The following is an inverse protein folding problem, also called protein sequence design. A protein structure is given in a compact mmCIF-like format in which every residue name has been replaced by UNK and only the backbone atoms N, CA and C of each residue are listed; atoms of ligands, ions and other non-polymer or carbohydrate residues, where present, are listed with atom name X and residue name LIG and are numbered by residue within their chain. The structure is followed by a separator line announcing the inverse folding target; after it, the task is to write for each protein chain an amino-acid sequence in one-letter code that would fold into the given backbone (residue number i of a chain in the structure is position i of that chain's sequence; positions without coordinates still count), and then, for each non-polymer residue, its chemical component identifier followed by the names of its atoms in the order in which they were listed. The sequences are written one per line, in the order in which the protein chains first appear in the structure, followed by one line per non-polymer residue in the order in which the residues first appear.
data_IF_254039648427
#
_entry.id   IF_254039648427
#
_cell.length_a   1.000
_cell.length_b   1.000
_cell.length_c   1.000
_cell.angle_alpha   90.00
_cell.angle_beta   90.00
_cell.angle_gamma   90.00
#
_symmetry.space_group_name_H-M   'P 1'
#
loop_
_entity.id
_entity.type
_entity.pdbx_description
1 polymer ?
#
# COMPACT_ATOMS: atom_id res chain seq x y z
N UNK A 1 -18.19 21.74 -24.42
CA UNK A 1 -18.15 20.88 -24.55
C UNK A 1 -18.09 19.21 -22.77
N UNK A 2 -18.79 18.25 -22.88
CA UNK A 2 -18.37 17.18 -22.31
C UNK A 2 -17.31 16.32 -22.24
N UNK A 3 -16.16 16.83 -21.23
CA UNK A 3 -15.62 15.61 -21.25
C UNK A 3 -15.28 15.09 -19.91
N UNK A 4 -14.35 13.66 -20.09
CA UNK A 4 -14.92 12.18 -19.44
C UNK A 4 -13.28 11.26 -19.57
N UNK A 5 -13.04 11.10 -17.98
CA UNK A 5 -12.11 9.86 -18.55
C UNK A 5 -12.88 8.52 -19.53
N UNK A 6 -12.02 8.22 -20.47
CA UNK A 6 -12.22 7.26 -21.31
C UNK A 6 -13.19 5.74 -20.48
N UNK A 7 -12.29 5.57 -19.52
CA UNK A 7 -12.81 3.88 -19.12
C UNK A 7 -12.91 4.05 -17.40
N UNK A 8 -13.58 5.26 -17.12
CA UNK A 8 -14.32 5.21 -15.67
C UNK A 8 -14.94 4.42 -15.64
N UNK A 9 -14.74 3.68 -14.11
CA UNK A 9 -15.70 2.33 -13.68
C UNK A 9 -15.26 1.21 -14.27
N UNK A 10 -14.29 1.24 -15.14
CA UNK A 10 -14.16 -0.11 -16.06
C UNK A 10 -12.73 -0.07 -15.76
N UNK A 11 -11.88 0.61 -15.66
CA UNK A 11 -10.40 0.62 -15.38
C UNK A 11 -9.81 1.27 -14.28
N UNK A 12 -9.03 0.19 -13.62
CA UNK A 12 -8.59 0.50 -12.56
C UNK A 12 -9.60 0.25 -11.13
N UNK A 13 -9.16 0.06 -9.86
CA UNK A 13 -10.05 0.26 -8.66
C UNK A 13 -9.91 1.46 -7.65
N UNK A 14 -10.86 1.72 -7.04
CA UNK A 14 -11.50 3.32 -6.53
C UNK A 14 -10.17 4.46 -6.34
N UNK A 15 -8.62 3.79 -6.34
CA UNK A 15 -7.81 4.97 -5.83
C UNK A 15 -7.55 5.46 -7.62
N UNK A 16 -7.57 4.03 -8.30
CA UNK A 16 -7.02 4.93 -9.60
C UNK A 16 -8.23 5.84 -10.55
N UNK A 17 -9.27 5.08 -10.14
CA UNK A 17 -10.46 6.24 -10.42
C UNK A 17 -10.76 7.58 -9.96
N UNK A 18 -10.19 7.46 -8.87
CA UNK A 18 -10.50 8.79 -7.87
C UNK A 18 -9.57 9.53 -8.87
N UNK A 19 -8.22 9.37 -9.30
CA UNK A 19 -7.52 10.22 -9.84
C UNK A 19 -8.01 10.38 -11.40
N UNK A 20 -8.64 9.50 -11.68
CA UNK A 20 -9.41 9.71 -12.63
C UNK A 20 -10.06 10.92 -13.29
N UNK A 21 -11.15 11.10 -11.78
CA UNK A 21 -12.05 12.26 -11.73
C UNK A 21 -11.35 13.25 -11.34
N UNK A 22 -10.41 13.11 -10.62
CA UNK A 22 -9.95 14.60 -10.23
C UNK A 22 -8.71 15.14 -11.24
N UNK A 23 -8.11 13.94 -12.27
CA UNK A 23 -7.57 14.54 -13.49
C UNK A 23 -8.45 15.17 -14.55
N UNK A 24 -9.73 14.68 -14.85
CA UNK A 24 -10.54 15.41 -15.71
C UNK A 24 -11.10 16.42 -14.85
N UNK A 25 -11.47 16.47 -14.05
CA UNK A 25 -11.67 18.31 -12.97
C UNK A 25 -10.75 18.82 -13.70
N UNK A 26 -9.49 18.89 -13.54
CA UNK A 26 -8.22 19.57 -13.55
C UNK A 26 -8.05 19.63 -15.31
N UNK A 27 -8.62 18.95 -15.63
CA UNK A 27 -8.29 19.29 -17.58
C UNK A 27 -9.35 20.02 -17.67
N UNK A 28 -10.77 20.07 -17.24
CA UNK A 28 -11.67 20.98 -17.90
C UNK A 28 -11.72 22.26 -16.70
N UNK A 29 -11.25 22.96 -15.74
CA UNK A 29 -11.00 24.01 -15.12
C UNK A 29 -9.68 24.36 -15.86
N UNK A 30 -8.71 23.96 -16.41
CA UNK A 30 -7.56 24.57 -17.29
C UNK A 30 -7.87 24.86 -18.57
N UNK A 31 -9.06 24.13 -19.39
CA UNK A 31 -10.00 24.79 -20.36
C UNK A 31 -10.92 26.17 -20.59
N UNK A 32 -11.09 26.00 -18.95
CA UNK A 32 -11.93 27.16 -19.15
C UNK A 32 -12.93 27.39 -17.88
N UNK A 33 -13.63 25.59 -18.19
CA UNK A 33 -15.01 25.74 -17.19
C UNK A 33 -14.70 24.04 -16.37
N UNK A 34 -15.00 24.11 -15.48
CA UNK A 34 -14.85 22.41 -14.34
C UNK A 34 -15.98 22.09 -15.11
N UNK A 35 -17.14 22.55 -15.41
CA UNK A 35 -18.27 21.63 -15.28
C UNK A 35 -18.77 21.22 -16.23
N UNK A 36 -18.00 21.49 -17.33
CA UNK A 36 -17.45 20.63 -18.56
C UNK A 36 -16.70 19.15 -18.41
N UNK A 37 -16.16 18.99 -17.37
CA UNK A 37 -16.05 17.17 -16.69
C UNK A 37 -17.35 16.90 -16.26
N UNK A 38 -17.66 15.76 -17.16
CA UNK A 38 -18.84 14.85 -16.72
C UNK A 38 -18.10 13.84 -16.75
N UNK A 39 -18.84 12.48 -15.82
CA UNK A 39 -18.68 11.40 -15.51
C UNK A 39 -19.87 10.48 -15.97
N UNK A 40 -19.82 9.14 -16.17
CA UNK A 40 -21.07 7.83 -16.36
C UNK A 40 -21.42 7.21 -15.33
N UNK A 41 -22.26 6.76 -14.71
CA UNK A 41 -22.83 6.13 -13.91
C UNK A 41 -21.43 5.78 -12.66
N UNK A 42 -21.35 5.51 -11.52
CA UNK A 42 -19.71 5.02 -11.07
C UNK A 42 -20.70 4.39 -9.61
N UNK A 43 -20.03 3.07 -9.41
CA UNK A 43 -20.35 2.61 -8.58
C UNK A 43 -20.14 3.26 -6.74
N UNK A 44 -19.72 3.91 -6.69
CA UNK A 44 -18.66 4.72 -5.68
C UNK A 44 -19.44 6.24 -5.42
N UNK A 45 -20.53 6.51 -6.36
CA UNK A 45 -21.08 7.95 -6.33
C UNK A 45 -21.83 8.13 -5.18
N UNK A 46 -22.22 7.06 -4.65
CA UNK A 46 -23.11 7.62 -3.25
C UNK A 46 -22.53 7.89 -2.05
N UNK A 47 -21.42 7.62 -2.30
CA UNK A 47 -20.03 8.09 -0.71
C UNK A 47 -19.69 8.98 -0.70
N UNK A 48 -19.64 10.03 -2.21
CA UNK A 48 -18.70 10.91 -1.87
C UNK A 48 -19.50 12.49 -2.23
N UNK A 49 -19.27 13.57 -1.90
CA UNK A 49 -20.26 14.91 -2.29
C UNK A 49 -19.77 15.38 -3.72
N UNK A 50 -19.50 14.41 -4.57
CA UNK A 50 -19.52 15.06 -5.61
C UNK A 50 -21.06 15.18 -6.38
N UNK A 51 -21.05 16.06 -6.75
CA UNK A 51 -22.77 17.07 -6.79
C UNK A 51 -23.25 15.83 -8.39
N UNK A 52 -24.21 16.03 -8.35
CA UNK A 52 -25.06 15.45 -9.22
C UNK A 52 -25.21 15.58 -11.14
N UNK A 53 -25.06 16.96 -11.02
CA UNK A 53 -24.79 17.00 -12.35
C UNK A 53 -23.78 17.21 -13.59
N UNK A 54 -22.74 16.09 -12.39
CA UNK A 54 -21.48 16.05 -13.10
C UNK A 54 -21.75 14.31 -13.49
N UNK A 55 -22.75 13.38 -13.16
CA UNK A 55 -23.21 12.64 -13.92
C UNK A 55 -23.90 12.27 -14.69
N UNK A 56 -23.64 11.75 -15.82
CA UNK A 56 -24.35 12.06 -17.14
C UNK A 56 -24.70 10.30 -17.77
N UNK A 57 -25.72 10.58 -18.78
CA UNK A 57 -25.97 9.69 -19.40
C UNK A 57 -24.51 9.47 -20.27
N UNK A 58 -23.95 7.68 -20.68
CA UNK A 58 -22.56 7.99 -21.49
C UNK A 58 -22.48 8.59 -23.00
N UNK A 59 -24.24 8.31 -23.59
CA UNK A 59 -23.81 9.12 -24.71
C UNK A 59 -23.77 10.86 -25.18
N UNK A 60 -23.64 11.37 -23.49
CA UNK A 60 -23.65 12.60 -23.52
C UNK A 60 -22.08 12.97 -23.64
N UNK A 61 -21.58 12.56 -23.74
CA UNK A 61 -19.94 12.40 -23.21
C UNK A 61 -19.86 13.16 -24.78
N UNK A 62 -18.84 14.06 -24.65
CA UNK A 62 -18.77 14.52 -26.01
C UNK A 62 -17.04 14.43 -26.65
N UNK A 63 -16.04 13.95 -25.49
CA UNK A 63 -14.68 13.98 -25.81
C UNK A 63 -14.48 13.18 -24.70
N UNK A 64 -13.31 12.29 -24.55
CA UNK A 64 -12.35 11.50 -23.90
C UNK A 64 -11.65 11.79 -23.51
N UNK A 65 -10.86 11.58 -22.24
CA UNK A 65 -9.15 11.47 -22.50
C UNK A 65 -8.71 9.99 -21.89
N UNK A 66 -8.19 9.67 -22.54
CA UNK A 66 -7.13 8.42 -22.66
C UNK A 66 -5.82 9.12 -21.45
N UNK A 67 -5.90 8.56 -20.05
CA UNK A 67 -4.32 8.41 -19.52
C UNK A 67 -3.62 7.65 -19.27
N UNK A 68 -4.09 6.60 -20.16
CA UNK A 68 -3.36 5.78 -20.61
C UNK A 68 -3.13 4.66 -19.05
N UNK A 69 -2.10 3.62 -18.69
CA UNK A 69 -1.46 2.87 -17.89
C UNK A 69 -1.20 3.93 -16.36
N UNK A 70 -1.05 5.24 -16.44
CA UNK A 70 -0.61 5.93 -15.81
C UNK A 70 -2.36 6.29 -14.77
N UNK A 71 -3.40 6.62 -15.28
CA UNK A 71 -4.37 6.51 -14.75
C UNK A 71 -4.53 8.35 -14.18
N UNK A 72 -3.89 9.18 -15.00
CA UNK A 72 -3.55 10.52 -14.44
C UNK A 72 -3.08 10.57 -12.83
N UNK A 73 -2.24 9.67 -12.55
CA UNK A 73 -1.47 9.59 -11.13
C UNK A 73 -0.24 11.15 -11.02
N UNK A 74 -0.98 11.80 -11.00
CA UNK A 74 0.19 13.21 -10.67
C UNK A 74 -0.91 14.64 -10.19
N UNK A 75 -0.32 14.68 -9.27
CA UNK A 75 -0.99 16.13 -8.61
C UNK A 75 -1.29 17.47 -9.58
N UNK A 76 0.01 17.47 -10.63
CA UNK A 76 -0.01 18.74 -11.66
C UNK A 76 -1.60 18.69 -12.22
N UNK A 77 -1.70 17.20 -12.56
CA UNK A 77 -2.88 17.11 -13.27
C UNK A 77 -4.59 17.75 -12.76
N UNK A 78 -4.49 18.28 -11.80
CA UNK A 78 -5.48 18.92 -10.59
C UNK A 78 -5.18 19.63 -9.91
N UNK A 79 -3.74 20.41 -9.54
CA UNK A 79 -3.73 21.32 -8.66
C UNK A 79 -4.26 22.90 -9.43
N UNK A 80 -4.86 23.10 -10.30
CA UNK A 80 -5.86 24.03 -10.49
C UNK A 80 -6.98 24.15 -9.89
N UNK A 81 -7.56 22.68 -9.22
CA UNK A 81 -8.96 22.90 -8.70
C UNK A 81 -8.70 21.59 -7.48
N UNK A 82 -7.71 22.11 -6.79
CA UNK A 82 -7.40 21.76 -5.60
C UNK A 82 -8.80 21.38 -4.06
N UNK A 83 -9.07 22.91 -4.02
CA UNK A 83 -10.09 23.27 -3.20
C UNK A 83 -11.10 22.03 -3.70
N UNK A 84 -11.80 22.31 -4.88
CA UNK A 84 -12.90 21.54 -5.36
C UNK A 84 -12.62 19.66 -5.45
N UNK A 85 -11.76 19.42 -5.43
CA UNK A 85 -11.32 17.94 -5.52
C UNK A 85 -11.13 17.66 -3.82
N UNK A 86 -11.11 18.38 -2.97
CA UNK A 86 -11.08 18.25 -1.51
C UNK A 86 -12.69 18.34 -0.77
N UNK A 87 -13.13 18.86 -1.69
CA UNK A 87 -14.60 19.37 -1.02
C UNK A 87 -15.24 17.85 -1.66
N UNK A 88 -15.43 17.76 -2.94
CA UNK A 88 -16.24 16.63 -3.30
C UNK A 88 -15.62 15.20 -3.07
N UNK A 89 -14.50 14.74 -2.90
CA UNK A 89 -13.84 13.43 -1.86
C UNK A 89 -14.45 13.90 -0.46
N UNK A 90 -14.84 14.43 0.13
CA UNK A 90 -15.66 14.01 1.59
C UNK A 90 -16.40 13.43 1.14
N UNK A 91 -16.49 12.32 2.33
CA UNK A 91 -17.76 11.26 2.55
C UNK A 91 -19.04 11.96 2.61
N UNK A 92 -20.02 11.41 1.98
CA UNK A 92 -21.60 11.71 2.51
C UNK A 92 -22.19 11.54 3.15
N UNK A 93 -22.99 12.16 4.60
CA UNK A 93 -23.65 11.31 5.63
C UNK A 93 -23.99 9.77 5.43
N UNK A 94 -24.46 9.16 4.59
CA UNK A 94 -24.62 7.85 4.15
C UNK A 94 -23.10 6.74 4.28
N UNK A 95 -22.40 7.93 3.66
CA UNK A 95 -21.03 7.07 3.70
C UNK A 95 -20.37 6.58 5.27
N UNK A 96 -20.35 8.24 6.07
CA UNK A 96 -20.19 7.98 7.18
C UNK A 96 -21.04 7.09 8.24
N UNK A 97 -22.14 6.84 8.13
CA UNK A 97 -23.32 6.57 8.79
C UNK A 97 -22.93 4.91 8.53
N UNK A 98 -22.50 4.46 7.11
CA UNK A 98 -22.87 2.73 6.62
C UNK A 98 -21.25 2.40 7.06
N UNK A 99 -20.35 3.06 6.63
CA UNK A 99 -18.79 2.86 7.42
C UNK A 99 -18.76 2.30 9.17
N UNK A 100 -19.64 3.22 9.70
CA UNK A 100 -19.55 2.82 11.29
C UNK A 100 -20.45 1.72 11.54
N UNK A 101 -21.24 1.62 10.75
CA UNK A 101 -22.48 0.31 11.13
C UNK A 101 -21.53 -0.59 10.73
N UNK A 102 -20.41 -0.86 9.75
CA UNK A 102 -19.73 -2.30 9.29
C UNK A 102 -17.89 -2.40 10.18
N UNK A 103 -17.78 -1.26 10.96
CA UNK A 103 -16.66 -1.40 12.02
C UNK A 103 -16.65 -0.75 12.95
N UNK A 104 -16.85 -1.56 13.95
CA UNK A 104 -16.39 -1.09 15.16
C UNK A 104 -15.43 -0.32 15.81
N UNK A 105 -14.35 0.04 14.75
CA UNK A 105 -13.36 0.76 15.55
C UNK A 105 -13.15 2.06 15.50
N UNK A 106 -13.91 2.96 14.65
CA UNK A 106 -14.48 4.12 14.82
C UNK A 106 -14.33 5.19 16.04
N UNK A 107 -13.67 5.64 16.89
CA UNK A 107 -13.72 6.80 17.52
C UNK A 107 -13.09 5.86 19.04
N UNK A 108 -12.83 4.57 18.68
CA UNK A 108 -12.09 3.67 20.18
C UNK A 108 -11.04 4.25 20.81
N UNK A 109 -10.03 5.29 19.81
CA UNK A 109 -8.92 5.07 20.50
C UNK A 109 -8.89 7.11 20.42
N UNK A 110 -8.69 8.09 21.55
CA UNK A 110 -8.07 9.28 21.43
C UNK A 110 -7.24 9.39 20.15
N UNK A 111 -6.20 8.76 19.72
CA UNK A 111 -5.23 9.44 18.23
C UNK A 111 -5.16 7.81 17.72
N UNK A 112 -5.67 7.91 16.63
CA UNK A 112 -5.29 6.61 15.56
C UNK A 112 -4.66 7.13 14.48
N UNK A 113 -3.46 5.76 14.24
CA UNK A 113 -2.83 5.82 12.75
C UNK A 113 -2.77 4.40 11.94
N UNK A 114 -3.67 5.26 10.70
CA UNK A 114 -3.83 3.98 9.47
C UNK A 114 -2.56 3.17 9.58
N UNK A 115 -2.42 1.98 9.00
CA UNK A 115 -1.43 1.35 8.62
C UNK A 115 -2.04 0.89 7.46
N UNK A 116 -1.57 1.26 6.33
CA UNK A 116 -2.28 0.22 4.93
C UNK A 116 -0.94 -0.37 4.22
N UNK A 117 -1.26 -1.88 4.51
CA UNK A 117 -0.66 -2.71 4.12
C UNK A 117 -0.99 -3.42 2.72
N UNK A 118 -0.26 -2.71 1.30
CA UNK A 118 -1.18 -3.79 0.17
C UNK A 118 0.03 -4.51 -0.50
N UNK A 119 0.32 -5.91 -0.64
CA UNK A 119 0.32 -7.54 -1.10
C UNK A 119 0.17 -7.90 -2.09
N UNK A 120 -1.60 -8.15 -1.94
CA UNK A 120 -1.94 -9.52 -2.38
C UNK A 120 -1.60 -9.33 -4.06
N UNK A 121 -1.81 -9.08 -5.13
CA UNK A 121 -2.23 -8.62 -6.50
C UNK A 121 -0.21 -8.54 -7.00
N UNK A 122 0.48 -7.10 -5.89
CA UNK A 122 1.84 -7.04 -5.96
C UNK A 122 2.65 -8.00 -5.41
N UNK A 123 2.33 -9.26 -5.10
CA UNK A 123 3.34 -10.46 -4.78
C UNK A 123 3.56 -10.89 -6.60
N UNK A 124 2.70 -10.98 -7.38
CA UNK A 124 2.30 -11.64 -8.39
C UNK A 124 3.26 -10.92 -9.37
N UNK A 125 3.14 -9.46 -9.50
CA UNK A 125 4.07 -8.80 -10.77
C UNK A 125 5.30 -7.93 -9.93
N UNK A 126 6.05 -8.16 -9.43
CA UNK A 126 7.20 -7.43 -8.32
C UNK A 126 8.17 -6.62 -9.79
N UNK A 127 7.89 -6.70 -10.75
CA UNK A 127 8.82 -6.11 -11.81
C UNK A 127 8.01 -5.05 -11.82
N UNK A 128 6.64 -4.90 -11.36
CA UNK A 128 5.84 -3.61 -11.67
C UNK A 128 6.05 -2.55 -10.20
N UNK A 129 5.75 -3.75 -9.13
CA UNK A 129 4.89 -3.16 -8.02
C UNK A 129 5.86 -3.58 -7.02
N UNK A 130 6.55 -3.06 -5.65
CA UNK A 130 7.71 -3.39 -4.75
C UNK A 130 6.47 -3.43 -3.56
N UNK A 131 6.40 -4.71 -2.76
CA UNK A 131 5.50 -4.65 -1.52
C UNK A 131 6.44 -4.16 -0.58
N UNK A 132 6.00 -3.14 0.06
CA UNK A 132 6.19 -2.31 1.60
C UNK A 132 7.02 -3.80 2.41
N UNK A 133 8.27 -3.83 2.68
CA UNK A 133 8.47 -4.70 3.95
C UNK A 133 8.20 -4.34 5.35
N UNK A 134 8.16 -5.57 6.41
CA UNK A 134 7.77 -4.75 7.41
C UNK A 134 8.47 -4.72 8.35
N UNK A 135 10.01 -4.24 7.94
CA UNK A 135 10.95 -2.97 8.67
C UNK A 135 10.21 -1.22 8.38
N UNK A 136 9.89 -1.37 7.24
CA UNK A 136 9.58 -0.05 6.95
C UNK A 136 8.27 0.32 7.73
N UNK A 137 7.02 -0.65 7.82
CA UNK A 137 6.31 -0.56 8.68
C UNK A 137 6.62 -0.24 10.17
N UNK A 138 7.19 -1.44 10.56
CA UNK A 138 7.74 -1.21 12.32
C UNK A 138 8.77 0.18 12.56
N UNK A 139 9.36 0.87 11.54
CA UNK A 139 9.92 1.85 11.59
C UNK A 139 9.44 3.15 11.90
N UNK A 140 8.47 3.00 10.34
CA UNK A 140 7.41 4.03 10.28
C UNK A 140 6.89 4.00 11.58
N UNK A 141 5.89 3.29 12.35
CA UNK A 141 5.21 2.73 13.54
C UNK A 141 6.19 3.61 15.14
N UNK A 142 7.50 3.34 15.34
CA UNK A 142 8.13 4.07 16.00
C UNK A 142 8.27 5.67 16.08
N UNK A 143 8.32 6.37 14.75
CA UNK A 143 8.40 7.73 14.47
C UNK A 143 7.14 8.03 14.75
N UNK A 144 6.37 7.46 14.61
CA UNK A 144 4.64 7.93 14.79
C UNK A 144 4.71 7.61 16.52
N UNK A 145 4.95 6.73 17.15
CA UNK A 145 4.69 6.31 18.69
C UNK A 145 5.65 7.55 19.31
N UNK A 146 6.34 8.10 18.85
CA UNK A 146 7.72 8.94 19.35
C UNK A 146 6.97 10.03 19.52
N UNK A 147 5.91 10.76 18.09
CA UNK A 147 5.29 12.06 17.98
C UNK A 147 3.58 12.05 18.75
N UNK A 148 3.06 10.32 18.30
CA UNK A 148 2.31 10.42 19.32
C UNK A 148 2.01 9.18 20.36
N UNK A 149 2.69 9.71 21.67
CA UNK A 149 2.50 8.80 22.34
C UNK A 149 1.38 7.56 23.28
N UNK A 150 0.35 7.90 22.41
CA UNK A 150 -1.13 7.58 22.50
C UNK A 150 -1.73 6.61 21.70
N UNK A 151 -0.78 6.77 20.39
CA UNK A 151 -1.51 6.11 19.07
C UNK A 151 -1.95 4.74 19.19
N UNK A 152 -2.70 4.75 18.47
CA UNK A 152 -3.19 3.43 18.18
C UNK A 152 -3.50 2.74 16.98
N UNK A 153 -2.85 1.65 16.32
CA UNK A 153 -2.27 1.15 15.05
C UNK A 153 -3.62 0.42 14.88
N UNK A 154 -4.48 1.69 13.50
CA UNK A 154 -4.91 0.46 12.91
C UNK A 154 -4.66 0.25 11.43
N UNK A 155 -4.49 -1.17 11.18
CA UNK A 155 -3.70 -1.85 10.25
C UNK A 155 -5.10 -2.52 9.03
N UNK A 156 -4.88 -1.65 8.09
CA UNK A 156 -5.80 -2.42 6.87
C UNK A 156 -5.13 -3.23 5.41
N UNK A 157 -5.62 -3.87 5.07
CA UNK A 157 -5.20 -4.76 4.14
C UNK A 157 -5.53 -5.74 3.47
N UNK A 158 -5.47 -6.10 1.75
CA UNK A 158 -5.54 -7.06 1.27
C UNK A 158 -5.13 -8.36 1.26
N UNK A 159 -4.40 -8.57 2.60
CA UNK A 159 -3.23 -9.54 2.53
C UNK A 159 -3.61 -9.50 4.36
N UNK A 160 -4.51 -9.69 5.26
CA UNK A 160 -4.85 -10.00 6.49
C UNK A 160 -4.31 -10.73 7.62
N UNK A 161 -4.35 -11.87 6.75
CA UNK A 161 -3.54 -13.05 7.64
C UNK A 161 -2.08 -13.06 7.75
N UNK A 162 -0.96 -12.13 6.51
CA UNK A 162 0.03 -12.16 6.61
C UNK A 162 0.01 -10.51 8.01
N UNK A 163 -0.82 -9.33 7.65
CA UNK A 163 -0.56 -8.42 8.99
C UNK A 163 -1.12 -8.95 10.31
N UNK A 164 -1.92 -10.26 10.58
CA UNK A 164 -1.78 -10.96 11.86
C UNK A 164 -0.59 -11.66 12.28
N UNK A 165 0.19 -12.45 11.53
CA UNK A 165 1.26 -12.93 12.60
C UNK A 165 2.13 -11.86 12.19
N UNK A 166 2.34 -10.79 11.01
CA UNK A 166 3.58 -9.83 11.25
C UNK A 166 3.74 -8.49 12.45
N UNK A 167 2.69 -8.66 13.03
CA UNK A 167 2.20 -7.52 13.98
C UNK A 167 1.04 -8.23 15.38
N UNK A 168 1.57 -9.52 15.32
CA UNK A 168 1.05 -10.01 16.80
C UNK A 168 1.84 -9.53 17.92
N UNK A 169 3.28 -9.05 17.81
CA UNK A 169 3.93 -8.64 18.87
C UNK A 169 3.57 -6.95 19.25
N UNK A 170 2.55 -6.38 18.85
CA UNK A 170 2.48 -5.14 18.87
C UNK A 170 0.97 -4.77 19.57
N UNK A 171 0.80 -4.30 20.72
CA UNK A 171 0.11 -4.62 22.11
C UNK A 171 -0.67 -3.30 21.87
N UNK A 172 -0.51 -2.47 20.96
CA UNK A 172 -1.09 -1.07 20.16
C UNK A 172 -1.64 -1.17 18.80
N UNK A 173 -1.75 -2.28 18.78
CA UNK A 173 -2.17 -2.79 16.64
C UNK A 173 -3.19 -3.53 16.49
N UNK A 174 -4.43 -2.91 16.11
CA UNK A 174 -5.44 -3.68 15.73
C UNK A 174 -5.52 -3.88 14.06
N UNK A 175 -5.53 -5.45 13.72
CA UNK A 175 -5.61 -5.66 12.25
C UNK A 175 -7.28 -5.59 12.04
N UNK A 176 -7.44 -4.83 11.35
CA UNK A 176 -8.96 -4.51 10.66
C UNK A 176 -8.90 -5.51 9.72
N UNK A 177 -10.11 -6.47 9.90
CA UNK A 177 -10.74 -7.68 8.99
C UNK A 177 -11.87 -6.96 8.72
N UNK A 178 -11.90 -7.18 7.36
CA UNK A 178 -13.25 -6.51 6.18
C UNK A 178 -14.55 -7.08 6.91
N UNK A 179 -15.55 -6.58 6.56
CA UNK A 179 -17.10 -6.96 7.19
C UNK A 179 -17.27 -7.67 6.34
N UNK A 180 -17.87 -9.18 7.49
CA UNK A 180 -18.41 -10.27 6.80
C UNK A 180 -20.19 -9.77 6.44
N UNK A 181 -21.14 -9.79 5.45
CA UNK A 181 -22.07 -9.44 4.71
C UNK A 181 -21.84 -8.21 4.36
N UNK A 182 -20.55 -7.58 3.92
CA UNK A 182 -20.78 -6.38 3.18
C UNK A 182 -20.85 -6.69 1.74
N UNK A 183 -21.54 -6.08 0.94
CA UNK A 183 -21.11 -6.34 -1.00
C UNK A 183 -19.55 -5.66 -1.13
N UNK A 184 -19.23 -6.42 -2.11
CA UNK A 184 -17.47 -5.44 -2.41
C UNK A 184 -17.37 -3.77 -2.59
N UNK A 185 -18.23 -3.39 -2.56
CA UNK A 185 -18.19 -1.60 -3.10
C UNK A 185 -18.53 -1.12 -1.12
N UNK A 186 -19.73 -1.92 -0.25
CA UNK A 186 -19.67 -1.53 1.04
C UNK A 186 -18.25 -1.41 2.05
N UNK A 187 -17.73 -2.85 1.71
CA UNK A 187 -16.05 -2.95 2.03
C UNK A 187 -15.67 -2.25 1.86
N UNK A 188 -15.26 -2.22 0.58
CA UNK A 188 -13.98 -0.86 0.34
C UNK A 188 -13.96 0.35 0.56
N UNK A 189 -15.55 0.37 0.87
CA UNK A 189 -16.07 2.22 1.11
C UNK A 189 -15.76 2.01 3.08
N UNK A 190 -15.97 0.88 3.75
CA UNK A 190 -15.79 1.19 5.10
C UNK A 190 -14.52 0.94 5.36
N UNK A 191 -13.86 0.26 4.80
CA UNK A 191 -12.15 0.50 4.94
C UNK A 191 -11.75 1.84 4.69
N UNK A 192 -11.94 2.36 3.77
CA UNK A 192 -11.58 3.94 2.97
C UNK A 192 -12.24 4.19 4.08
N UNK A 193 -12.96 4.57 4.59
CA UNK A 193 -13.53 5.67 5.24
C UNK A 193 -13.38 5.80 7.19
N UNK A 194 -12.47 4.33 7.66
CA UNK A 194 -12.43 3.86 8.64
C UNK A 194 -10.46 4.67 8.69
N UNK A 195 -9.60 3.92 7.70
CA UNK A 195 -8.49 4.57 7.52
C UNK A 195 -8.48 6.25 7.20
N UNK A 196 -9.60 7.04 6.31
CA UNK A 196 -9.45 8.26 6.33
C UNK A 196 -10.18 8.84 7.78
N UNK A 197 -10.71 8.13 8.67
CA UNK A 197 -11.28 9.22 9.89
C UNK A 197 -9.33 8.99 10.88
N UNK A 198 -8.77 8.31 10.83
CA UNK A 198 -7.59 8.33 11.30
C UNK A 198 -6.80 9.72 11.20
N UNK A 199 -5.93 9.86 12.24
CA UNK A 199 -5.55 11.15 12.73
C UNK A 199 -4.29 11.18 11.88
N UNK A 200 -3.63 10.33 11.84
CA UNK A 200 -2.54 9.86 11.34
C UNK A 200 -2.12 8.75 10.20
N UNK A 201 -0.97 8.97 9.23
CA UNK A 201 -1.15 7.22 8.23
C UNK A 201 0.37 6.97 7.77
N UNK A 202 0.34 5.37 7.74
CA UNK A 202 1.68 4.92 7.34
C UNK A 202 1.20 4.29 6.24
N UNK A 203 1.51 4.62 4.85
CA UNK A 203 0.57 3.79 3.39
C UNK A 203 1.94 3.18 2.74
N UNK A 204 0.98 2.00 2.27
CA UNK A 204 2.40 1.39 1.51
C UNK A 204 1.97 2.39 -0.13
N UNK A 205 2.55 1.70 -0.83
CA UNK A 205 2.38 2.02 -2.29
C UNK A 205 0.93 2.18 -3.26
N UNK A 206 -0.28 2.67 -3.10
CA UNK A 206 -1.42 2.06 -3.23
C UNK A 206 -2.07 3.30 -3.68
N UNK A 207 -2.43 3.70 -4.33
CA UNK A 207 -3.33 4.72 -4.79
C UNK A 207 -4.79 5.10 -3.91
N UNK A 208 -5.36 3.91 -3.53
CA UNK A 208 -6.28 3.85 -2.49
C UNK A 208 -6.35 4.46 -0.75
N UNK A 209 -5.09 3.76 -0.51
CA UNK A 209 -4.36 5.03 1.28
C UNK A 209 -4.07 6.35 0.80
N UNK A 210 -3.30 6.46 -0.49
CA UNK A 210 -3.04 7.60 -1.16
C UNK A 210 -4.26 8.76 -0.86
N UNK A 211 -5.57 8.07 -1.29
CA UNK A 211 -6.31 9.30 -1.63
C UNK A 211 -6.95 8.79 0.10
N UNK A 212 -7.09 8.04 1.11
CA UNK A 212 -7.27 8.05 2.52
C UNK A 212 -6.76 9.07 3.08
N UNK A 213 -5.24 8.69 2.79
CA UNK A 213 -4.77 10.64 3.44
C UNK A 213 -4.84 11.54 2.84
N UNK A 214 -4.58 11.46 1.71
CA UNK A 214 -5.20 13.12 1.19
C UNK A 214 -6.38 13.79 1.30
N UNK A 215 -7.37 12.91 0.90
CA UNK A 215 -8.84 13.41 1.66
C UNK A 215 -8.90 13.62 2.95
N UNK A 216 -8.00 13.02 3.95
CA UNK A 216 -8.44 13.13 5.40
C UNK A 216 -7.47 14.64 5.41
N UNK A 217 -6.44 15.52 5.14
CA UNK A 217 -6.23 16.65 4.81
C UNK A 217 -4.81 16.43 6.18
N UNK A 218 -4.61 15.57 6.32
CA UNK A 218 -3.41 15.17 7.97
C UNK A 218 -2.54 15.72 7.23
N UNK A 219 -1.76 15.98 8.04
CA UNK A 219 0.10 16.50 7.91
C UNK A 219 1.08 15.69 8.19
N UNK A 220 0.03 14.39 9.08
CA UNK A 220 1.41 13.23 9.60
C UNK A 220 0.92 12.03 8.67
N UNK A 221 1.57 11.59 7.43
CA UNK A 221 1.98 11.14 6.84
C UNK A 221 3.00 10.35 6.39
N UNK A 222 3.53 9.24 6.48
CA UNK A 222 4.61 8.02 5.97
C UNK A 222 4.29 7.99 4.78
N UNK A 223 5.21 7.65 3.92
CA UNK A 223 4.71 6.69 2.56
C UNK A 223 6.15 6.62 1.92
N UNK A 224 5.99 5.44 1.28
CA UNK A 224 7.33 4.73 0.80
C UNK A 224 8.57 5.63 0.19
N UNK A 225 9.49 5.50 -0.16
CA UNK A 225 10.33 6.08 -0.94
C UNK A 225 10.55 5.75 -2.25
N UNK A 226 9.79 4.64 -2.71
CA UNK A 226 10.04 4.31 -3.98
C UNK A 226 8.22 3.77 -4.17
N UNK A 227 7.75 4.08 -5.29
CA UNK A 227 6.44 3.74 -5.58
C UNK A 227 5.74 2.74 -7.02
N UNK A 228 6.66 2.72 -7.39
CA UNK A 228 7.17 1.63 -8.79
C UNK A 228 8.45 1.35 -9.21
N UNK A 229 8.11 -0.07 -9.77
CA UNK A 229 9.58 -0.28 -10.04
C UNK A 229 10.32 -0.11 -11.54
N UNK A 230 11.13 -0.42 -12.21
CA UNK A 230 11.33 -0.54 -13.40
C UNK A 230 10.85 0.58 -14.50
N UNK A 231 10.98 0.28 -15.40
CA UNK A 231 10.13 0.95 -16.50
C UNK A 231 8.61 1.87 -16.14
N UNK A 232 8.07 1.37 -15.20
CA UNK A 232 6.54 1.48 -14.95
C UNK A 232 7.04 2.58 -13.93
N UNK A 233 7.94 3.20 -13.15
CA UNK A 233 8.95 4.25 -12.79
C UNK A 233 8.53 5.33 -12.89
N UNK A 234 9.11 5.32 -14.71
CA UNK A 234 9.31 6.83 -15.62
C UNK A 234 7.72 6.89 -15.90
N UNK A 235 6.74 6.58 -15.89
CA UNK A 235 5.39 6.97 -16.38
C UNK A 235 4.52 7.79 -14.86
N UNK A 236 4.98 7.28 -13.97
CA UNK A 236 4.71 8.13 -12.41
C UNK A 236 5.64 8.67 -11.35
N UNK A 237 6.55 9.91 -12.04
CA UNK A 237 7.07 9.83 -11.31
C UNK A 237 6.70 10.40 -10.02
N UNK A 238 7.45 9.85 -8.89
CA UNK A 238 7.04 10.10 -7.30
C UNK A 238 7.05 11.45 -7.22
N UNK A 239 7.56 11.98 -7.57
CA UNK A 239 8.18 13.70 -7.17
C UNK A 239 6.77 14.28 -7.46
N UNK A 240 6.15 13.97 -8.64
CA UNK A 240 4.67 14.66 -8.83
C UNK A 240 3.73 13.79 -8.13
N UNK A 241 3.91 13.02 -7.58
CA UNK A 241 2.77 11.74 -7.34
C UNK A 241 2.21 12.41 -5.61
N UNK A 242 3.67 12.47 -4.70
CA UNK A 242 3.52 12.54 -3.28
C UNK A 242 3.14 14.05 -3.22
N UNK A 243 2.52 14.49 -2.61
CA UNK A 243 2.66 15.83 -1.66
C UNK A 243 4.02 16.06 -1.21
N UNK A 244 4.70 17.29 -1.38
CA UNK A 244 5.73 17.63 -0.91
C UNK A 244 6.04 17.69 0.37
N UNK A 245 4.93 17.69 1.55
CA UNK A 245 5.29 17.49 2.83
C UNK A 245 4.88 16.30 3.48
N UNK A 246 4.50 15.52 2.72
CA UNK A 246 4.70 13.56 3.48
C UNK A 246 5.96 13.32 3.78
N UNK A 247 6.28 12.20 3.96
CA UNK A 247 7.63 12.19 5.04
C UNK A 247 7.72 10.51 4.14
N UNK A 248 8.89 10.14 3.11
CA UNK A 248 9.19 9.31 2.72
C UNK A 248 10.25 8.46 3.41
N UNK A 249 9.93 6.93 3.08
CA UNK A 249 10.86 6.48 4.26
C UNK A 249 11.63 5.35 3.09
N UNK A 250 13.00 4.92 3.25
CA UNK A 250 13.57 3.34 3.00
C UNK A 250 12.72 2.31 2.83
N UNK A 251 12.52 1.49 2.00
CA UNK A 251 12.04 0.19 1.69
C UNK A 251 12.94 -0.71 0.99
N UNK A 252 14.27 -0.19 1.17
CA UNK A 252 15.28 -0.90 0.43
C UNK A 252 15.74 -2.21 1.70
N UNK A 253 16.04 -3.29 1.32
CA UNK A 253 16.30 -4.31 2.20
C UNK A 253 17.63 -3.19 3.50
N UNK A 254 17.25 -3.43 4.92
CA UNK A 254 18.43 -3.43 5.80
C UNK A 254 19.28 -4.63 6.01
N UNK A 255 18.74 -5.72 5.90
CA UNK A 255 19.95 -7.17 5.71
C UNK A 255 19.93 -7.85 4.70
N UNK A 256 20.29 -9.09 5.23
CA UNK A 256 20.48 -10.14 4.28
C UNK A 256 19.02 -10.62 3.50
N UNK A 257 18.72 -10.69 2.34
CA UNK A 257 17.72 -11.32 1.49
C UNK A 257 17.64 -12.03 0.69
N UNK A 258 16.75 -13.35 0.99
CA UNK A 258 16.95 -14.51 -0.30
C UNK A 258 17.09 -13.93 -1.55
N UNK A 259 17.47 -14.72 -2.29
CA UNK A 259 17.41 -14.46 -3.47
C UNK A 259 16.77 -14.86 -4.36
N UNK A 260 15.55 -14.23 -5.29
CA UNK A 260 14.74 -14.58 -6.37
C UNK A 260 15.07 -15.46 -6.99
N UNK A 261 13.36 -16.01 -6.98
CA UNK A 261 13.71 -17.04 -7.79
C UNK A 261 14.49 -18.51 -7.51
N UNK A 262 14.30 -18.68 -6.04
CA UNK A 262 14.51 -20.12 -5.69
C UNK A 262 12.94 -20.77 -5.53
N UNK A 263 13.29 -22.04 -5.63
CA UNK A 263 11.89 -23.17 -4.95
C UNK A 263 12.23 -23.73 -3.69
N UNK A 264 11.75 -23.48 -2.48
CA UNK A 264 12.32 -24.13 -1.43
C UNK A 264 11.27 -25.35 -1.28
N UNK A 265 11.41 -26.80 -0.71
CA UNK A 265 10.38 -27.46 -0.35
C UNK A 265 10.95 -28.26 1.23
N UNK A 266 10.48 -28.72 1.96
CA UNK A 266 10.82 -29.49 3.19
C UNK A 266 11.37 -30.83 2.72
N UNK A 267 12.54 -30.84 3.70
CA UNK A 267 13.32 -32.27 3.08
C UNK A 267 13.38 -32.93 4.95
N UNK A 268 14.18 -33.57 4.90
CA UNK A 268 14.19 -34.61 6.07
C UNK A 268 14.81 -33.92 7.17
N UNK A 269 16.01 -32.66 6.62
CA UNK A 269 16.38 -32.64 8.11
C UNK A 269 16.47 -30.84 7.70
N UNK A 270 15.74 -30.13 6.92
CA UNK A 270 15.34 -29.13 6.67
C UNK A 270 14.89 -28.49 5.44
N UNK A 271 15.45 -27.39 4.81
CA UNK A 271 14.65 -27.06 3.29
C UNK A 271 15.96 -27.76 2.06
N UNK A 272 15.36 -28.07 1.20
CA UNK A 272 15.67 -28.06 -0.17
C UNK A 272 15.35 -26.97 -0.74
N UNK A 273 16.32 -26.08 -1.74
CA UNK A 273 16.41 -25.14 -2.33
C UNK A 273 16.44 -25.51 -3.78
N UNK A 274 15.85 -25.04 -4.54
CA UNK A 274 16.28 -25.45 -5.99
C UNK A 274 16.19 -23.64 -6.95
N UNK A 275 17.46 -24.20 -6.90
CA UNK A 275 17.72 -22.36 -8.03
C UNK A 275 17.62 -22.31 -9.80
N UNK A 276 16.08 -22.07 -9.90
CA UNK A 276 15.91 -21.89 -11.00
C UNK A 276 16.42 -21.48 -11.87
N UNK A 277 17.61 -20.53 -11.97
CA UNK A 277 18.33 -19.97 -12.98
C UNK A 277 19.84 -20.75 -13.00
N UNK A 278 20.40 -21.51 -12.38
CA UNK A 278 21.78 -22.20 -12.30
C UNK A 278 21.09 -23.98 -12.18
N UNK A 279 20.08 -24.56 -12.14
CA UNK A 279 19.25 -25.95 -12.09
C UNK A 279 20.10 -26.94 -10.44
N UNK A 280 20.62 -25.71 -9.72
CA UNK A 280 21.28 -26.69 -8.78
C UNK A 280 20.32 -26.87 -7.68
N UNK A 281 20.52 -27.98 -6.91
CA UNK A 281 19.72 -27.92 -5.90
C UNK A 281 20.66 -27.95 -4.62
N UNK A 282 20.28 -27.32 -3.20
CA UNK A 282 20.92 -27.10 -2.08
C UNK A 282 20.19 -27.65 -1.16
N UNK A 283 20.67 -28.74 -0.27
CA UNK A 283 20.25 -29.10 1.24
C UNK A 283 20.49 -28.46 2.14
N UNK A 284 19.63 -27.79 2.70
CA UNK A 284 20.01 -26.94 4.07
C UNK A 284 19.46 -28.16 5.60
N UNK A 285 20.52 -28.29 6.51
CA UNK A 285 19.98 -28.37 7.70
C UNK A 285 19.25 -27.20 8.09
N UNK A 286 18.65 -27.58 9.37
CA UNK A 286 18.02 -26.96 10.17
C UNK A 286 18.97 -25.82 10.87
N UNK A 287 19.78 -25.42 11.31
CA UNK A 287 20.00 -24.29 11.05
C UNK A 287 20.24 -23.41 10.20
N UNK A 288 20.84 -23.99 8.79
CA UNK A 288 21.14 -23.31 7.36
C UNK A 288 19.59 -22.84 6.99
N UNK A 289 18.48 -24.03 7.30
CA UNK A 289 17.19 -23.56 6.86
C UNK A 289 16.42 -22.32 7.82
N UNK A 290 16.43 -22.19 9.25
CA UNK A 290 16.56 -21.16 9.95
C UNK A 290 16.98 -19.85 9.48
N UNK A 291 18.47 -19.95 9.06
CA UNK A 291 19.19 -19.20 8.55
C UNK A 291 18.70 -18.17 7.51
N UNK A 292 17.96 -19.24 6.54
CA UNK A 292 17.58 -18.73 5.24
C UNK A 292 16.60 -18.23 5.63
N UNK A 293 15.55 -18.96 6.41
CA UNK A 293 14.29 -17.85 6.64
C UNK A 293 14.46 -16.99 6.97
N UNK A 294 15.58 -16.19 8.34
CA UNK A 294 15.71 -14.90 8.59
C UNK A 294 16.36 -13.91 7.46
N UNK A 295 16.78 -13.97 6.61
CA UNK A 295 16.98 -13.52 5.45
C UNK A 295 15.99 -12.86 4.48
N UNK A 296 15.45 -12.60 5.35
CA UNK A 296 14.03 -11.66 4.62
C UNK A 296 13.97 -10.01 3.74
N UNK A 297 15.73 -10.02 3.98
CA UNK A 297 15.84 -8.15 3.92
C UNK A 297 15.34 -7.28 4.87
N UNK A 298 14.45 -7.98 5.84
CA UNK A 298 14.01 -6.43 6.93
C UNK A 298 14.70 -7.07 8.25
N UNK A 299 15.45 -8.24 8.84
CA UNK A 299 16.16 -8.21 9.48
C UNK A 299 17.69 -7.74 9.49
N UNK A 300 18.26 -7.27 10.22
CA UNK A 300 19.39 -7.09 10.02
C UNK A 300 20.53 -8.09 10.44
N UNK A 301 22.13 -8.49 9.98
CA UNK A 301 23.32 -8.90 10.67
C UNK A 301 22.61 -9.18 12.22
N UNK A 302 22.62 -8.29 12.75
CA UNK A 302 22.71 -8.57 14.13
C UNK A 302 21.53 -9.27 14.89
N UNK A 303 19.97 -8.79 14.09
CA UNK A 303 18.73 -9.49 14.82
C UNK A 303 18.68 -10.80 14.45
N UNK A 304 19.14 -11.41 12.95
CA UNK A 304 19.67 -13.21 12.78
C UNK A 304 20.49 -13.26 13.92
N UNK A 305 21.82 -12.55 14.46
CA UNK A 305 22.59 -13.36 14.79
C UNK A 305 21.94 -13.74 16.17
N UNK A 306 21.21 -13.07 17.10
CA UNK A 306 20.29 -12.50 18.02
C UNK A 306 19.52 -14.03 18.31
N UNK A 307 18.65 -13.71 17.36
CA UNK A 307 17.78 -15.48 16.97
C UNK A 307 18.46 -16.73 16.90
N UNK A 308 19.56 -16.64 16.08
CA UNK A 308 20.36 -17.73 15.73
C UNK A 308 20.83 -18.26 17.04
N UNK A 309 21.40 -17.22 17.56
CA UNK A 309 22.29 -17.66 19.17
C UNK A 309 20.81 -18.17 20.16
N UNK A 310 20.07 -17.63 20.05
CA UNK A 310 18.94 -18.25 20.62
C UNK A 310 18.57 -19.34 20.71
N UNK A 311 18.42 -19.84 19.57
CA UNK A 311 18.24 -21.40 19.04
C UNK A 311 19.15 -22.50 19.07
N UNK A 312 20.10 -21.45 18.40
CA UNK A 312 21.44 -22.50 18.07
C UNK A 312 22.57 -22.17 19.22
N UNK A 313 22.73 -22.36 20.26
CA UNK A 313 23.39 -21.71 21.19
C UNK A 313 25.14 -22.62 21.24
N UNK A 314 25.44 -23.24 20.33
CA UNK A 314 26.27 -23.84 20.21
C UNK A 314 27.45 -23.28 18.83
N UNK A 315 26.96 -22.07 18.61
CA UNK A 315 27.29 -21.83 17.19
C UNK A 315 27.79 -22.41 16.17
N UNK A 316 27.05 -23.73 15.94
CA UNK A 316 26.98 -24.61 14.61
C UNK A 316 26.26 -23.93 13.47
N UNK A 317 26.19 -22.16 13.52
CA UNK A 317 25.31 -21.89 12.50
C UNK A 317 26.72 -20.34 12.06
N UNK A 318 27.10 -20.19 12.83
CA UNK A 318 28.11 -19.02 12.92
C UNK A 318 28.64 -18.48 11.24
N UNK A 319 29.50 -19.54 10.60
CA UNK A 319 29.60 -19.54 9.32
C UNK A 319 28.47 -19.79 7.94
N UNK A 320 27.31 -20.17 8.55
CA UNK A 320 25.93 -20.26 7.52
C UNK A 320 25.71 -19.04 6.68
N UNK A 321 25.60 -18.01 7.68
CA UNK A 321 25.19 -16.88 6.38
C UNK A 321 26.11 -16.60 5.14
N UNK A 322 27.58 -16.52 5.45
CA UNK A 322 28.76 -16.57 4.61
C UNK A 322 28.58 -17.88 3.70
N UNK A 323 28.08 -19.18 3.77
CA UNK A 323 27.94 -20.46 3.10
C UNK A 323 26.51 -19.65 2.09
N UNK A 324 25.58 -19.30 2.48
CA UNK A 324 24.26 -18.80 2.16
C UNK A 324 24.77 -17.86 0.67
N UNK A 325 25.39 -17.00 1.30
CA UNK A 325 26.02 -15.58 0.28
C UNK A 325 26.89 -16.51 -1.09
N UNK A 326 28.27 -17.20 -0.34
CA UNK A 326 28.59 -18.37 -1.29
C UNK A 326 28.12 -18.72 -2.24
N UNK A 327 26.98 -19.63 -2.18
CA UNK A 327 26.01 -20.10 -3.04
C UNK A 327 25.55 -19.43 -4.06
N UNK A 328 25.04 -18.16 -3.40
CA UNK A 328 24.21 -17.09 -4.12
C UNK A 328 22.62 -17.53 -3.74
N UNK A 329 21.88 -18.08 -2.97
CA UNK A 329 20.62 -18.20 -2.23
C UNK A 329 20.51 -17.53 -1.36
N UNK A 330 21.41 -16.16 -0.76
CA UNK A 330 21.20 -15.02 -0.18
C UNK A 330 22.00 -13.86 -1.00
N UNK A 331 21.75 -12.67 -0.88
CA UNK A 331 21.89 -11.40 -1.39
C UNK A 331 22.58 -10.39 0.03
N UNK A 332 23.23 -9.55 -0.22
CA UNK A 332 23.86 -8.69 0.93
C UNK A 332 22.45 -7.59 1.24
N UNK A 333 22.18 -7.10 2.47
CA UNK A 333 21.56 -5.61 2.17
C UNK A 333 22.60 -4.60 0.98
N UNK A 334 22.12 -3.97 0.13
CA UNK A 334 22.57 -2.89 -0.96
C UNK A 334 23.22 -1.77 0.06
#
# INVERSE_FOLDING_TARGET
MRISYKALGANGRLGNQLFQIAGTLGRAQRAGDINNAVFPNWAYQPYFNVPNHYFVAANEITATIDGGYAYMQDLREFSSCTEVIQEFFQPTEFAITEARSLHRHFNQHAHTTAVHVRRGDYLGIPATFTVCPIHYFTQAMNEMRAKFPETHFLVLSDDSEWCIENFAQFTDVTVVTSPINATPVQSVMADFNLMRSCDAFIISNSTYSWWAAYSSQSTDVICPSRWLNGLASTQIPIETLLPNHWQRRSIDPIGPMRTPQLLVSEGDDGFIITDTRSRKIHNLNASASLLFELCTGSNTTDDINEIMNMVFPDDSWASGLQELLSLGLVQPAL
#
